data_IF_476623305578
#
_entry.id   IF_476623305578
#
_cell.length_a   1.000
_cell.length_b   1.000
_cell.length_c   1.000
_cell.angle_alpha   90.00
_cell.angle_beta   90.00
_cell.angle_gamma   90.00
#
_symmetry.space_group_name_H-M   'P 1'
#
loop_
_entity.id
_entity.type
_entity.pdbx_description
1 polymer ?
#
# COMPACT_ATOMS: atom_id res chain seq x y z
N UNK A 1 24.24 7.05 49.35
CA UNK A 1 25.16 7.53 49.75
C UNK A 1 26.34 8.03 49.26
N UNK A 2 26.61 9.34 50.04
CA UNK A 2 27.25 10.26 49.71
C UNK A 2 27.67 11.28 48.42
N UNK A 3 27.17 12.41 48.98
CA UNK A 3 27.06 13.38 48.04
C UNK A 3 28.31 14.67 48.12
N UNK A 4 28.79 14.99 47.09
CA UNK A 4 29.83 16.22 47.07
C UNK A 4 29.10 17.34 46.91
N UNK A 5 29.27 18.26 47.76
CA UNK A 5 29.26 20.35 47.62
C UNK A 5 30.81 19.99 47.43
N UNK A 6 30.50 21.41 46.96
CA UNK A 6 31.77 22.10 46.53
C UNK A 6 31.53 23.61 46.01
N UNK A 7 31.45 24.50 47.70
CA UNK A 7 31.26 25.62 47.23
C UNK A 7 32.37 26.36 47.00
N UNK A 8 32.58 27.65 46.15
CA UNK A 8 33.78 28.60 45.67
C UNK A 8 33.34 30.12 46.00
N UNK A 9 33.91 30.32 46.94
CA UNK A 9 34.13 31.96 47.97
C UNK A 9 34.35 32.99 46.93
N UNK A 10 33.53 34.44 46.89
CA UNK A 10 33.82 35.31 46.61
C UNK A 10 35.27 36.14 47.58
N UNK A 11 36.01 37.06 46.82
CA UNK A 11 36.55 38.02 47.14
C UNK A 11 36.65 39.08 45.78
N UNK A 12 36.57 40.67 45.28
CA UNK A 12 36.69 41.32 46.63
C UNK A 12 36.89 42.48 45.66
N UNK A 13 36.41 43.51 45.75
CA UNK A 13 36.48 45.11 45.58
C UNK A 13 37.52 45.53 45.01
N UNK A 14 37.75 46.87 44.41
CA UNK A 14 38.71 47.71 44.34
C UNK A 14 39.54 48.25 42.71
N UNK A 15 39.54 48.80 42.24
CA UNK A 15 39.08 50.80 42.36
C UNK A 15 39.46 51.07 41.35
N UNK A 16 38.78 51.77 40.57
CA UNK A 16 38.86 53.36 39.41
C UNK A 16 39.96 53.39 38.85
N UNK A 17 39.87 54.09 37.45
CA UNK A 17 40.55 54.92 36.59
C UNK A 17 39.04 55.67 35.52
N UNK A 18 39.17 56.82 35.62
CA UNK A 18 38.22 56.92 34.36
C UNK A 18 39.06 57.44 32.62
N UNK A 19 39.20 56.54 31.94
CA UNK A 19 39.26 57.41 30.48
C UNK A 19 38.22 57.03 29.57
N UNK A 20 37.62 58.46 29.10
CA UNK A 20 37.09 58.51 28.22
C UNK A 20 37.37 58.23 26.66
N UNK A 21 37.22 57.12 25.99
CA UNK A 21 37.27 57.21 24.42
C UNK A 21 36.02 57.13 23.97
N UNK A 22 36.37 58.46 23.10
CA UNK A 22 34.85 58.11 22.05
C UNK A 22 35.15 57.48 21.45
N UNK A 23 33.86 55.92 21.17
CA UNK A 23 34.62 55.16 19.98
C UNK A 23 33.39 55.27 19.19
N UNK A 24 33.28 55.97 18.02
CA UNK A 24 32.20 55.61 17.04
C UNK A 24 31.53 55.21 16.45
N UNK A 25 30.64 54.35 16.75
CA UNK A 25 30.19 53.28 16.28
C UNK A 25 29.81 53.43 14.93
N UNK A 26 30.43 52.89 14.04
CA UNK A 26 29.98 52.74 12.83
C UNK A 26 28.86 51.70 12.66
N UNK A 27 27.30 51.50 12.85
CA UNK A 27 26.50 50.64 12.61
C UNK A 27 26.71 50.30 11.14
N UNK A 28 27.52 49.09 10.83
CA UNK A 28 27.16 48.56 8.95
C UNK A 28 26.00 47.57 9.38
N UNK A 29 24.82 48.64 8.75
CA UNK A 29 23.64 47.15 9.09
C UNK A 29 24.42 46.62 7.75
N UNK A 30 24.81 45.52 8.00
CA UNK A 30 24.34 44.11 7.21
C UNK A 30 23.04 43.83 7.05
N UNK A 31 22.36 43.89 5.77
CA UNK A 31 20.99 43.89 5.17
C UNK A 31 21.66 41.89 4.91
N UNK A 32 21.01 41.27 6.03
CA UNK A 32 20.91 40.05 5.46
C UNK A 32 20.22 39.70 4.32
N UNK A 33 20.47 39.74 3.18
CA UNK A 33 19.86 38.96 2.25
C UNK A 33 19.72 37.91 2.31
N UNK A 34 18.83 36.87 2.90
CA UNK A 34 18.41 35.47 2.76
C UNK A 34 18.04 35.37 1.54
N UNK A 35 19.29 35.22 0.32
CA UNK A 35 19.37 34.89 -0.19
C UNK A 35 18.48 33.20 -0.36
N UNK A 36 17.58 33.19 -0.66
CA UNK A 36 16.97 31.75 -0.73
C UNK A 36 17.51 31.33 -1.88
N UNK A 37 18.69 30.08 -1.34
CA UNK A 37 19.38 29.06 -2.41
C UNK A 37 18.24 28.44 -2.74
N UNK A 38 18.15 28.71 -3.87
CA UNK A 38 17.15 27.81 -4.93
C UNK A 38 18.25 26.52 -5.63
N UNK A 39 18.03 25.38 -5.12
CA UNK A 39 19.35 24.17 -5.73
C UNK A 39 19.06 24.21 -7.13
N UNK A 40 19.77 24.79 -7.59
CA UNK A 40 20.44 24.56 -9.19
C UNK A 40 19.89 23.54 -10.16
N UNK A 41 19.53 23.89 -11.22
CA UNK A 41 19.12 22.73 -11.84
C UNK A 41 20.17 21.28 -11.83
N UNK A 42 20.95 20.66 -11.64
CA UNK A 42 22.35 19.79 -11.49
C UNK A 42 21.90 19.23 -10.37
N UNK A 43 21.48 20.17 -9.33
CA UNK A 43 20.99 19.57 -7.75
C UNK A 43 19.90 18.83 -8.10
N UNK A 44 19.00 19.35 -8.49
CA UNK A 44 17.45 19.32 -8.60
C UNK A 44 17.59 18.05 -9.46
N UNK A 45 18.34 17.52 -10.56
CA UNK A 45 18.71 16.16 -11.65
C UNK A 45 19.01 15.39 -10.94
N UNK A 46 19.91 15.72 -9.77
CA UNK A 46 20.82 14.82 -9.21
C UNK A 46 19.47 14.27 -8.16
N UNK A 47 18.75 15.18 -7.46
CA UNK A 47 17.87 14.27 -6.45
C UNK A 47 16.69 13.96 -6.68
N UNK A 48 15.78 14.19 -8.18
CA UNK A 48 15.04 13.84 -8.84
C UNK A 48 15.11 12.19 -9.44
N UNK A 49 16.57 11.90 -9.86
CA UNK A 49 16.74 10.68 -10.27
C UNK A 49 17.08 9.79 -8.58
N UNK A 50 18.05 10.11 -7.70
CA UNK A 50 17.87 9.29 -6.80
C UNK A 50 16.80 9.26 -5.78
N UNK A 51 15.81 9.96 -5.55
CA UNK A 51 14.37 9.99 -5.40
C UNK A 51 13.56 8.93 -5.82
N UNK A 52 13.43 8.85 -7.59
CA UNK A 52 13.01 8.04 -8.59
C UNK A 52 13.80 6.45 -8.57
N UNK A 53 14.99 6.50 -9.04
CA UNK A 53 15.86 5.46 -9.76
C UNK A 53 16.16 4.20 -8.32
N UNK A 54 16.51 5.42 -7.10
CA UNK A 54 16.84 4.40 -5.63
C UNK A 54 18.76 4.90 -5.70
N UNK A 55 19.30 4.88 -7.35
CA UNK A 55 20.29 4.51 -7.26
C UNK A 55 21.22 6.17 -7.68
N UNK A 56 22.45 6.11 -7.95
CA UNK A 56 22.92 7.48 -8.38
C UNK A 56 23.29 7.20 -9.97
N UNK A 57 22.61 8.64 -10.79
CA UNK A 57 22.95 8.57 -12.19
C UNK A 57 24.36 8.84 -12.64
N UNK A 58 24.59 8.23 -13.56
CA UNK A 58 25.67 8.49 -14.70
C UNK A 58 25.67 10.31 -14.67
N UNK A 59 27.48 10.94 -15.19
CA UNK A 59 27.40 11.98 -15.22
C UNK A 59 26.75 12.73 -16.47
N UNK A 60 26.51 11.88 -17.34
CA UNK A 60 25.59 12.32 -18.51
C UNK A 60 24.02 12.06 -18.29
N UNK A 61 23.47 11.47 -17.74
CA UNK A 61 22.27 11.39 -17.04
C UNK A 61 21.90 12.48 -15.93
N UNK A 62 22.84 12.90 -15.69
CA UNK A 62 22.52 14.53 -14.06
C UNK A 62 22.36 15.45 -15.27
N UNK A 63 23.80 15.86 -16.40
CA UNK A 63 23.90 17.11 -17.54
C UNK A 63 22.18 16.70 -18.23
N UNK A 64 21.74 15.95 -18.92
CA UNK A 64 20.49 15.77 -19.52
C UNK A 64 19.52 15.95 -18.78
N UNK A 65 19.08 15.76 -17.56
CA UNK A 65 17.82 15.67 -16.63
C UNK A 65 18.35 17.37 -16.79
N UNK A 66 19.30 17.75 -15.95
CA UNK A 66 19.82 19.19 -15.73
C UNK A 66 19.03 20.13 -16.93
N UNK A 67 19.65 20.28 -17.99
CA UNK A 67 19.22 20.38 -19.25
C UNK A 67 17.93 20.78 -19.46
N UNK A 68 17.07 19.43 -19.61
CA UNK A 68 15.52 19.28 -19.48
C UNK A 68 15.13 20.23 -17.90
N UNK A 69 15.54 20.28 -17.02
CA UNK A 69 14.92 21.41 -15.78
C UNK A 69 15.07 22.96 -16.38
N UNK A 70 16.30 23.19 -16.93
CA UNK A 70 16.12 24.49 -17.46
C UNK A 70 15.33 24.65 -18.65
N UNK A 71 15.16 23.76 -19.84
CA UNK A 71 14.36 24.30 -20.36
C UNK A 71 12.90 23.88 -19.94
N UNK A 72 12.67 23.97 -19.11
CA UNK A 72 11.19 24.13 -17.63
C UNK A 72 10.64 22.91 -18.61
N UNK A 73 11.21 21.50 -18.93
CA UNK A 73 10.45 20.29 -18.51
C UNK A 73 10.91 19.36 -17.61
N UNK A 74 10.83 19.55 -16.45
CA UNK A 74 11.29 18.62 -14.82
C UNK A 74 10.38 17.14 -15.56
N UNK A 75 9.28 17.00 -16.19
CA UNK A 75 8.53 15.86 -15.90
C UNK A 75 9.42 15.01 -16.89
N UNK A 76 9.41 15.15 -17.84
CA UNK A 76 10.50 14.69 -19.20
C UNK A 76 11.70 13.94 -17.80
N UNK A 77 12.32 15.00 -17.44
CA UNK A 77 13.68 14.73 -16.53
C UNK A 77 13.24 13.59 -15.93
N UNK A 78 12.06 13.49 -15.09
CA UNK A 78 11.89 12.58 -14.21
C UNK A 78 11.41 11.11 -14.69
N UNK A 79 10.41 11.07 -15.98
CA UNK A 79 10.35 10.06 -16.99
C UNK A 79 11.89 9.67 -17.47
N UNK A 80 13.17 10.45 -17.73
CA UNK A 80 14.18 9.98 -17.59
C UNK A 80 14.70 9.17 -16.34
N UNK A 81 14.58 9.82 -15.13
CA UNK A 81 15.06 8.64 -14.19
C UNK A 81 14.33 7.33 -14.36
N UNK A 82 13.20 7.33 -14.23
CA UNK A 82 12.33 6.70 -14.45
C UNK A 82 12.53 5.45 -15.43
N UNK A 83 13.16 5.40 -16.22
CA UNK A 83 13.92 4.84 -17.26
C UNK A 83 15.19 3.68 -17.10
N UNK A 84 15.27 4.47 -16.15
CA UNK A 84 16.57 3.07 -15.25
C UNK A 84 15.72 2.15 -14.68
N UNK A 85 16.63 0.82 -15.03
CA UNK A 85 15.76 -0.21 -14.58
C UNK A 85 16.05 -0.32 -13.09
N UNK A 86 16.73 0.02 -12.59
CA UNK A 86 16.29 0.52 -10.99
C UNK A 86 15.16 0.99 -9.96
N UNK A 87 14.60 1.61 -11.35
CA UNK A 87 13.11 1.97 -10.49
C UNK A 87 12.33 0.89 -10.56
N UNK A 88 12.69 0.41 -11.73
CA UNK A 88 11.41 -1.03 -11.11
C UNK A 88 12.11 -2.45 -9.98
N UNK A 89 13.36 -2.12 -10.30
CA UNK A 89 13.97 -3.32 -9.30
C UNK A 89 14.35 -2.85 -7.90
N UNK A 90 14.41 -1.93 -7.76
CA UNK A 90 14.58 -1.08 -6.41
C UNK A 90 13.18 -0.31 -5.85
N UNK A 91 13.18 1.12 -6.67
CA UNK A 91 12.42 1.74 -5.83
C UNK A 91 11.08 1.18 -6.08
N UNK A 92 10.12 0.59 -7.02
CA UNK A 92 9.27 0.05 -7.12
C UNK A 92 8.46 -1.05 -6.08
N UNK A 93 10.18 -2.23 -6.40
CA UNK A 93 10.38 -3.31 -5.47
C UNK A 93 9.85 -2.89 -3.69
N UNK A 94 10.84 -1.65 -3.36
CA UNK A 94 10.69 -1.32 -2.22
C UNK A 94 8.84 -1.10 -1.64
N UNK A 95 8.47 0.08 -2.82
CA UNK A 95 7.39 0.55 -2.99
C UNK A 95 6.01 -0.44 -2.44
N UNK A 96 6.33 -1.72 -3.44
CA UNK A 96 5.04 -2.81 -3.40
C UNK A 96 5.17 -3.83 -2.60
N UNK A 97 6.76 -3.94 -1.84
CA UNK A 97 6.96 -5.10 -0.72
C UNK A 97 6.11 -5.16 0.29
N UNK A 98 6.06 -3.98 1.16
CA UNK A 98 4.80 -3.87 2.19
C UNK A 98 3.64 -3.87 2.26
N UNK A 99 3.01 -4.06 0.72
CA UNK A 99 1.69 -4.62 0.85
C UNK A 99 0.85 -6.25 0.55
N UNK A 100 2.77 -6.86 0.65
CA UNK A 100 2.41 -8.58 0.18
C UNK A 100 2.43 -9.31 1.77
N UNK A 101 2.78 -8.53 2.76
CA UNK A 101 2.65 -9.38 3.91
C UNK A 101 2.22 -8.57 5.52
N UNK A 102 2.09 -9.20 6.19
CA UNK A 102 1.05 -8.66 7.69
C UNK A 102 1.91 -7.63 8.13
N UNK A 103 3.13 -7.89 8.50
CA UNK A 103 4.24 -6.79 8.98
C UNK A 103 4.09 -5.82 8.24
N UNK A 104 3.94 -5.28 7.00
CA UNK A 104 4.38 -4.50 5.69
C UNK A 104 6.11 -4.08 5.98
N UNK A 105 6.37 -4.61 6.19
CA UNK A 105 7.98 -4.84 6.41
C UNK A 105 8.52 -4.46 4.33
N UNK A 106 9.62 -4.49 4.41
CA UNK A 106 9.91 -4.21 2.88
C UNK A 106 11.09 -5.50 2.61
N UNK A 107 10.95 -6.32 3.28
CA UNK A 107 12.57 -7.84 3.41
C UNK A 107 11.80 -9.00 2.51
N UNK A 108 10.78 -8.81 2.33
CA UNK A 108 10.24 -9.96 1.73
C UNK A 108 10.56 -10.05 0.04
N UNK A 109 10.69 -11.56 -0.24
CA UNK A 109 11.40 -11.23 -1.34
C UNK A 109 10.26 -10.67 -2.62
N UNK A 110 10.69 -10.57 -3.83
CA UNK A 110 10.05 -10.28 -5.09
C UNK A 110 9.24 -11.88 -5.21
N UNK A 111 7.46 -11.00 -5.46
CA UNK A 111 6.60 -12.09 -5.50
C UNK A 111 5.33 -11.99 -6.54
N UNK A 112 4.72 -12.60 -6.89
CA UNK A 112 3.39 -12.64 -7.84
C UNK A 112 3.09 -10.89 -7.44
N UNK A 113 2.49 -11.01 -6.15
CA UNK A 113 1.81 -9.49 -5.81
C UNK A 113 2.84 -8.04 -6.24
N UNK A 114 4.01 -8.26 -5.77
CA UNK A 114 4.78 -6.64 -5.88
C UNK A 114 5.30 -7.18 -7.49
N UNK A 115 5.59 -7.71 -8.47
CA UNK A 115 6.08 -8.27 -9.85
C UNK A 115 4.68 -7.39 -10.50
N UNK A 116 3.27 -8.11 -10.01
CA UNK A 116 2.18 -6.86 -10.52
C UNK A 116 1.97 -5.68 -10.43
N UNK A 117 2.14 -5.14 -9.37
CA UNK A 117 2.54 -3.48 -9.05
C UNK A 117 3.35 -3.20 -10.16
N UNK A 118 4.73 -4.21 -9.89
CA UNK A 118 6.19 -3.62 -10.59
C UNK A 118 5.26 -3.29 -12.36
N UNK A 119 4.82 -4.48 -13.01
CA UNK A 119 4.72 -4.68 -14.19
C UNK A 119 3.70 -3.29 -14.47
N UNK A 120 2.13 -3.47 -13.75
CA UNK A 120 1.01 -2.33 -14.13
C UNK A 120 1.62 -1.08 -14.39
N UNK A 121 2.66 -0.88 -13.34
CA UNK A 121 3.35 0.68 -13.21
C UNK A 121 4.07 0.78 -14.56
N UNK A 122 5.06 -0.09 -14.97
CA UNK A 122 5.59 -0.41 -16.23
C UNK A 122 5.02 0.27 -17.76
N UNK A 123 3.32 -0.91 -17.50
CA UNK A 123 2.86 -0.86 -19.07
C UNK A 123 1.60 0.45 -18.89
N UNK A 124 2.17 1.26 -17.84
CA UNK A 124 1.04 2.13 -17.94
C UNK A 124 -0.43 2.10 -17.72
N UNK A 125 -0.51 0.91 -17.20
CA UNK A 125 -2.11 0.26 -17.00
C UNK A 125 -3.06 1.06 -16.20
N UNK A 126 -4.42 0.65 -16.13
CA UNK A 126 -4.94 2.21 -15.33
C UNK A 126 -4.74 1.03 -13.99
N UNK A 127 -4.23 2.07 -12.97
CA UNK A 127 -4.42 1.02 -11.94
C UNK A 127 -5.16 0.85 -10.88
N UNK A 128 -6.69 0.87 -11.50
CA UNK A 128 -7.72 0.46 -11.16
C UNK A 128 -7.69 -1.39 -11.25
N UNK A 129 -7.38 -1.68 -11.95
CA UNK A 129 -6.90 -3.06 -12.53
C UNK A 129 -6.46 -3.86 -11.30
N UNK A 130 -5.46 -3.26 -10.50
CA UNK A 130 -4.76 -3.86 -9.47
C UNK A 130 -6.33 -4.95 -8.58
N UNK A 131 -7.10 -4.62 -8.49
CA UNK A 131 -8.01 -4.81 -7.28
C UNK A 131 -8.81 -6.05 -7.94
N UNK A 132 -8.94 -6.07 -9.35
CA UNK A 132 -10.07 -6.65 -10.57
C UNK A 132 -9.49 -7.23 -11.42
N UNK A 133 -8.21 -7.17 -11.51
CA UNK A 133 -7.21 -7.52 -13.09
C UNK A 133 -7.77 -9.62 -13.16
N UNK A 134 -8.00 -10.14 -14.01
CA UNK A 134 -7.55 -11.59 -14.36
C UNK A 134 -5.69 -11.32 -14.92
N UNK A 135 -5.07 -10.65 -14.17
CA UNK A 135 -3.56 -10.48 -14.74
C UNK A 135 -2.28 -11.17 -13.37
N UNK A 136 -1.51 -11.22 -13.68
CA UNK A 136 -0.34 -11.49 -13.21
C UNK A 136 1.29 -11.14 -14.22
N UNK A 137 1.65 -10.51 -13.46
CA UNK A 137 3.31 -10.28 -14.30
C UNK A 137 4.49 -11.53 -13.72
N UNK A 138 4.55 -11.72 -14.68
CA UNK A 138 5.80 -13.22 -14.72
C UNK A 138 7.21 -12.75 -15.47
N UNK A 139 8.24 -13.77 -14.91
CA UNK A 139 9.09 -13.62 -16.08
C UNK A 139 9.24 -14.04 -17.33
N UNK A 140 9.24 -13.59 -18.52
CA UNK A 140 9.67 -13.87 -19.83
C UNK A 140 10.18 -15.38 -20.32
N UNK A 141 9.61 -16.18 -20.92
CA UNK A 141 10.05 -17.39 -21.45
C UNK A 141 11.55 -17.53 -21.58
N UNK A 142 12.12 -16.61 -22.01
CA UNK A 142 13.53 -16.57 -22.54
C UNK A 142 14.96 -16.63 -21.49
N UNK A 143 13.81 -16.73 -20.21
CA UNK A 143 14.80 -16.64 -18.75
C UNK A 143 15.36 -18.15 -18.42
N UNK A 144 14.85 -19.35 -19.21
CA UNK A 144 15.30 -19.62 -18.33
C UNK A 144 14.96 -20.26 -16.74
N UNK A 145 13.83 -19.55 -16.47
CA UNK A 145 13.34 -20.08 -15.17
C UNK A 145 12.72 -21.01 -14.46
N UNK A 146 12.71 -21.51 -13.07
CA UNK A 146 11.58 -22.15 -12.60
C UNK A 146 10.45 -21.37 -13.08
N UNK A 147 9.12 -22.15 -13.98
CA UNK A 147 8.03 -22.01 -14.15
C UNK A 147 7.51 -21.23 -13.25
N UNK A 148 6.20 -20.39 -13.51
CA UNK A 148 5.24 -19.85 -12.22
C UNK A 148 4.85 -21.13 -11.57
N UNK A 149 4.99 -21.30 -10.36
CA UNK A 149 4.06 -22.33 -9.43
C UNK A 149 3.25 -21.61 -8.43
N UNK A 150 1.87 -22.33 -7.94
CA UNK A 150 1.14 -21.46 -7.77
C UNK A 150 1.33 -22.34 -5.69
N UNK A 151 2.00 -22.95 -5.61
CA UNK A 151 2.58 -23.39 -3.96
C UNK A 151 3.82 -23.21 -3.61
N UNK A 152 4.50 -22.21 -4.62
CA UNK A 152 5.90 -21.82 -4.05
C UNK A 152 6.07 -20.57 -4.99
N UNK A 153 7.35 -19.87 -4.29
CA UNK A 153 7.75 -18.17 -4.98
C UNK A 153 9.10 -18.82 -5.83
N UNK A 154 9.74 -19.79 -6.42
CA UNK A 154 10.81 -19.96 -6.67
C UNK A 154 10.61 -19.30 -8.39
N UNK A 155 9.92 -19.19 -9.31
CA UNK A 155 10.32 -18.17 -10.51
C UNK A 155 9.93 -16.73 -9.53
N UNK A 156 9.55 -16.09 -8.49
CA UNK A 156 10.36 -14.91 -8.22
C UNK A 156 11.49 -14.67 -7.39
N UNK A 157 11.77 -15.46 -6.91
CA UNK A 157 13.15 -15.83 -5.99
C UNK A 157 14.15 -15.71 -7.10
N UNK A 158 14.23 -16.59 -8.41
CA UNK A 158 14.84 -17.06 -9.52
C UNK A 158 15.13 -15.56 -10.29
N UNK A 159 13.99 -14.68 -10.23
CA UNK A 159 14.13 -13.14 -11.14
C UNK A 159 15.26 -12.50 -10.00
N UNK A 160 14.93 -12.37 -8.72
CA UNK A 160 15.60 -11.71 -7.87
C UNK A 160 17.10 -11.92 -7.75
N UNK A 161 17.34 -13.29 -7.32
CA UNK A 161 18.87 -14.02 -7.33
C UNK A 161 19.28 -13.84 -8.77
N UNK A 162 19.24 -14.00 -9.59
CA UNK A 162 19.37 -13.62 -11.04
C UNK A 162 19.32 -11.97 -11.50
N UNK A 163 19.45 -11.01 -10.58
CA UNK A 163 18.98 -9.72 -10.83
C UNK A 163 18.48 -8.97 -12.35
N UNK A 164 17.92 -9.89 -12.69
CA UNK A 164 16.86 -10.02 -13.49
C UNK A 164 16.55 -8.26 -13.70
N UNK A 165 16.48 -7.75 -15.15
CA UNK A 165 15.61 -6.22 -15.14
C UNK A 165 14.14 -6.79 -15.56
N UNK A 166 13.75 -6.29 -14.34
CA UNK A 166 12.12 -6.18 -14.39
C UNK A 166 11.26 -5.26 -15.39
N UNK A 167 12.32 -4.36 -15.68
CA UNK A 167 11.66 -3.37 -16.62
C UNK A 167 11.34 -4.27 -18.21
N UNK A 168 12.69 -5.19 -18.51
CA UNK A 168 12.74 -5.86 -19.86
C UNK A 168 12.18 -7.22 -19.78
N UNK A 169 12.07 -7.36 -18.96
CA UNK A 169 11.66 -9.05 -18.69
C UNK A 169 10.08 -9.69 -18.41
N UNK A 170 9.38 -8.90 -17.54
CA UNK A 170 8.14 -8.81 -17.36
C UNK A 170 7.36 -9.14 -18.29
N UNK A 171 6.44 -10.01 -17.77
CA UNK A 171 5.74 -10.11 -19.08
C UNK A 171 3.78 -10.16 -18.46
N UNK A 172 2.58 -9.49 -18.91
CA UNK A 172 1.47 -9.81 -18.30
C UNK A 172 1.22 -11.78 -18.49
N UNK A 173 0.31 -12.02 -17.99
CA UNK A 173 -0.24 -13.28 -17.95
C UNK A 173 -1.18 -13.16 -17.34
N UNK A 174 -2.80 -14.60 -18.40
CA UNK A 174 -4.22 -14.55 -17.43
C UNK A 174 -3.77 -15.25 -16.01
N UNK A 175 -4.09 -14.66 -14.63
CA UNK A 175 -4.12 -15.19 -13.54
C UNK A 175 -4.81 -16.18 -13.70
N UNK A 176 -6.11 -16.37 -14.42
CA UNK A 176 -6.60 -17.77 -14.06
C UNK A 176 -6.03 -18.63 -15.04
N UNK A 177 -5.13 -17.95 -16.34
CA UNK A 177 -4.17 -19.39 -16.83
C UNK A 177 -3.08 -19.83 -16.04
N UNK A 178 -2.48 -19.47 -15.41
CA UNK A 178 -1.82 -19.91 -14.44
C UNK A 178 -1.63 -20.44 -12.60
N UNK A 179 -3.29 -20.61 -12.43
CA UNK A 179 -3.44 -20.49 -10.63
C UNK A 179 -4.83 -21.28 -11.25
N UNK A 180 -4.91 -21.76 -9.61
CA UNK A 180 -6.53 -22.63 -9.87
C UNK A 180 -7.49 -21.76 -9.65
N UNK A 181 -7.55 -20.44 -9.49
CA UNK A 181 -9.06 -19.64 -9.60
C UNK A 181 -8.86 -19.15 -11.20
N UNK A 182 -10.55 -19.67 -11.29
CA UNK A 182 -11.13 -19.45 -12.65
C UNK A 182 -11.20 -17.41 -12.71
N UNK A 183 -10.78 -17.28 -13.99
CA UNK A 183 -10.81 -15.97 -14.84
C UNK A 183 -12.46 -15.14 -13.87
N UNK A 184 -13.68 -15.63 -13.62
CA UNK A 184 -14.44 -14.68 -13.19
C UNK A 184 -14.48 -14.66 -11.32
N UNK A 185 -13.33 -15.34 -10.72
CA UNK A 185 -13.16 -15.29 -9.61
C UNK A 185 -11.66 -14.59 -9.17
N UNK A 186 -10.94 -14.33 -9.96
CA UNK A 186 -9.43 -13.49 -10.35
C UNK A 186 -10.12 -12.09 -9.72
N UNK A 187 -8.91 -11.97 -8.73
CA UNK A 187 -9.42 -10.30 -8.68
C UNK A 187 -7.90 -9.13 -8.44
N UNK A 188 -7.43 -9.57 -9.53
CA UNK A 188 -5.97 -8.98 -9.45
C UNK A 188 -4.98 -9.31 -8.19
N UNK A 189 -4.16 -8.20 -7.62
CA UNK A 189 -3.47 -8.60 -6.39
C UNK A 189 -4.16 -9.70 -5.54
N UNK A 190 -5.63 -8.93 -5.07
CA UNK A 190 -6.39 -10.09 -3.91
C UNK A 190 -6.15 -11.41 -4.01
N UNK A 191 -5.98 -11.77 -5.00
CA UNK A 191 -5.73 -13.25 -5.67
C UNK A 191 -4.25 -14.02 -6.13
N UNK A 192 -3.57 -13.30 -5.60
CA UNK A 192 -1.95 -13.88 -5.27
C UNK A 192 -1.67 -15.12 -4.89
N UNK A 193 -0.75 -15.53 -4.95
CA UNK A 193 -0.17 -16.44 -3.96
C UNK A 193 0.15 -15.82 -2.70
N UNK A 194 1.09 -14.75 -3.16
CA UNK A 194 1.26 -13.89 -1.81
C UNK A 194 0.63 -13.32 -1.25
N UNK A 195 -0.58 -12.90 -1.48
CA UNK A 195 -1.94 -12.45 -1.35
C UNK A 195 -2.15 -13.19 -0.18
N UNK A 196 -2.79 -14.16 -0.50
CA UNK A 196 -3.31 -15.31 0.12
C UNK A 196 -2.60 -16.26 0.98
N UNK A 197 -1.40 -16.47 1.05
CA UNK A 197 -0.39 -16.82 2.16
C UNK A 197 -0.67 -15.47 3.03
N UNK A 198 -0.71 -14.59 2.61
CA UNK A 198 -0.08 -13.56 4.06
C UNK A 198 -1.97 -13.30 4.69
N UNK A 199 -2.72 -13.12 4.00
CA UNK A 199 -4.19 -12.59 4.45
C UNK A 199 -4.92 -13.75 4.60
N UNK A 200 -5.15 -14.84 3.56
CA UNK A 200 -5.73 -15.87 3.93
C UNK A 200 -5.73 -17.19 4.95
N UNK A 201 -3.92 -17.54 5.17
CA UNK A 201 -3.69 -18.02 6.64
C UNK A 201 -4.23 -17.62 7.41
N UNK A 202 -4.64 -19.15 8.17
CA UNK A 202 -5.95 -19.01 9.32
C UNK A 202 -6.69 -18.36 9.32
N UNK A 203 -7.26 -18.52 10.38
CA UNK A 203 -8.54 -17.36 10.44
C UNK A 203 -9.75 -17.68 9.27
N UNK A 204 -10.77 -16.28 9.60
CA UNK A 204 -11.93 -15.90 8.67
C UNK A 204 -11.49 -15.08 7.29
N UNK A 205 -10.66 -15.07 6.41
CA UNK A 205 -10.60 -14.37 5.76
C UNK A 205 -10.85 -12.61 5.85
N UNK A 206 -11.48 -12.27 6.93
CA UNK A 206 -11.32 -10.66 7.93
C UNK A 206 -9.86 -10.24 7.16
N UNK A 207 -8.73 -10.62 7.60
CA UNK A 207 -7.36 -10.05 7.08
C UNK A 207 -7.24 -9.74 5.63
N UNK A 208 -7.66 -10.30 4.24
CA UNK A 208 -7.65 -9.96 3.79
C UNK A 208 -8.62 -8.90 3.49
N UNK A 209 -9.83 -8.51 3.56
CA UNK A 209 -9.99 -7.24 3.36
C UNK A 209 -9.60 -6.54 4.49
N UNK A 210 -9.30 -6.13 5.83
CA UNK A 210 -8.08 -5.08 6.47
C UNK A 210 -7.43 -4.99 5.50
N UNK A 211 -6.45 -5.98 5.43
CA UNK A 211 -5.24 -5.56 4.81
C UNK A 211 -5.35 -4.53 3.12
N UNK A 212 -6.27 -5.49 2.15
CA UNK A 212 -6.89 -4.88 1.15
C UNK A 212 -7.48 -3.03 1.09
N UNK A 213 -7.88 -2.30 2.53
CA UNK A 213 -8.59 -1.12 2.48
C UNK A 213 -6.58 -0.70 3.17
N UNK A 214 -6.09 -1.21 4.47
CA UNK A 214 -4.86 -0.48 4.63
C UNK A 214 -4.05 -0.56 3.40
N UNK A 215 -3.92 -0.99 2.41
CA UNK A 215 -3.10 -1.51 0.88
C UNK A 215 -3.44 -0.40 0.08
N UNK A 216 -4.34 -0.30 -0.44
CA UNK A 216 -5.41 0.31 -0.78
C UNK A 216 -6.31 1.82 -0.92
N UNK A 217 -6.42 2.01 -0.22
CA UNK A 217 -7.44 3.01 0.29
C UNK A 217 -6.58 3.74 1.63
N UNK A 218 -5.51 3.35 1.78
CA UNK A 218 -4.76 4.09 3.49
C UNK A 218 -5.49 3.82 4.44
N UNK A 219 -6.43 3.23 5.23
CA UNK A 219 -7.09 2.97 6.32
C UNK A 219 -7.59 1.86 7.15
N UNK A 220 -7.05 2.00 8.50
CA UNK A 220 -7.70 0.81 8.84
C UNK A 220 -8.75 0.25 9.38
N UNK A 221 -9.26 -0.49 9.94
CA UNK A 221 -10.87 -0.76 10.48
C UNK A 221 -10.91 0.33 11.62
N UNK A 222 -10.11 0.39 12.51
CA UNK A 222 -10.50 1.22 13.61
C UNK A 222 -10.98 3.02 13.42
N UNK A 223 -10.55 3.75 12.43
CA UNK A 223 -10.98 5.10 11.91
C UNK A 223 -12.46 4.67 11.68
N UNK A 224 -12.75 3.66 10.99
CA UNK A 224 -13.96 2.81 10.31
C UNK A 224 -14.91 2.51 11.14
N UNK A 225 -14.86 2.37 12.61
CA UNK A 225 -15.69 2.08 13.47
C UNK A 225 -17.04 2.96 13.34
N UNK A 226 -18.32 2.41 13.25
CA UNK A 226 -19.28 2.96 13.31
C UNK A 226 -20.82 2.12 13.85
N UNK A 227 -21.43 2.35 14.92
CA UNK A 227 -22.61 1.86 15.58
C UNK A 227 -23.81 1.98 15.15
N UNK A 228 -24.07 2.66 13.87
CA UNK A 228 -24.90 3.04 13.37
C UNK A 228 -25.66 2.55 12.36
N UNK A 229 -24.79 1.03 12.19
CA UNK A 229 -24.61 0.44 11.18
C UNK A 229 -25.83 -0.62 11.48
N UNK A 230 -26.43 -1.49 10.58
CA UNK A 230 -27.44 -2.80 11.10
C UNK A 230 -26.24 -3.73 11.04
N UNK A 231 -26.50 -4.76 12.60
CA UNK A 231 -26.10 -6.26 12.92
C UNK A 231 -26.46 -7.08 12.24
N UNK A 232 -27.48 -6.68 11.15
CA UNK A 232 -27.69 -8.21 10.58
C UNK A 232 -26.72 -9.23 9.95
N UNK A 233 -25.46 -8.54 9.37
CA UNK A 233 -24.32 -9.70 8.43
C UNK A 233 -23.03 -9.71 9.79
N UNK A 234 -23.21 -9.39 11.20
CA UNK A 234 -22.15 -10.26 11.97
C UNK A 234 -22.47 -11.31 11.62
N UNK A 235 -21.07 -12.52 11.74
CA UNK A 235 -21.21 -13.90 11.47
C UNK A 235 -21.31 -14.70 12.97
N UNK A 236 -21.28 -15.86 12.69
CA UNK A 236 -21.73 -16.81 13.13
C UNK A 236 -20.21 -17.26 14.11
N UNK A 237 -19.09 -16.97 13.54
CA UNK A 237 -18.03 -17.47 13.92
C UNK A 237 -17.68 -16.29 14.92
N UNK A 238 -18.05 -15.32 15.10
CA UNK A 238 -17.87 -13.97 16.23
C UNK A 238 -17.97 -14.98 17.50
N UNK A 239 -17.44 -14.45 18.22
CA UNK A 239 -17.54 -15.12 19.70
C UNK A 239 -18.52 -13.69 20.06
N UNK A 240 -19.39 -13.45 20.06
CA UNK A 240 -20.38 -12.80 20.82
C UNK A 240 -20.19 -12.47 22.31
N UNK A 241 -19.66 -12.86 23.41
CA UNK A 241 -19.19 -12.99 24.05
C UNK A 241 -17.90 -12.63 24.95
N UNK A 242 -16.76 -12.39 24.72
CA UNK A 242 -16.21 -12.15 25.34
C UNK A 242 -15.72 -12.44 26.95
N UNK A 243 -14.93 -13.06 26.84
CA UNK A 243 -14.87 -13.28 28.71
C UNK A 243 -16.36 -13.87 29.53
N UNK A 244 -17.47 -13.84 28.62
CA UNK A 244 -18.82 -14.45 28.80
C UNK A 244 -19.97 -13.07 29.32
N UNK A 245 -19.31 -11.77 28.63
CA UNK A 245 -20.28 -10.73 28.93
C UNK A 245 -20.42 -9.85 27.41
N UNK A 246 -21.39 -10.27 26.39
CA UNK A 246 -21.79 -9.91 25.72
C UNK A 246 -21.93 -7.86 25.18
N UNK A 247 -21.90 -7.71 26.49
CA UNK A 247 -21.70 -6.10 26.36
C UNK A 247 -20.24 -5.11 26.14
N UNK A 248 -19.51 -6.80 26.05
CA UNK A 248 -17.93 -5.97 25.78
C UNK A 248 -18.02 -6.11 24.13
N UNK A 249 -18.22 -7.31 23.55
CA UNK A 249 -18.89 -7.37 22.21
C UNK A 249 -18.91 -5.90 21.54
N UNK A 250 -20.11 -5.47 21.63
CA UNK A 250 -21.07 -4.54 21.83
C UNK A 250 -20.58 -3.25 21.47
N UNK A 251 -19.57 -2.74 22.94
CA UNK A 251 -18.89 -1.93 22.63
C UNK A 251 -17.94 -1.65 22.16
N UNK A 252 -17.15 -2.88 21.88
CA UNK A 252 -15.36 -3.00 21.81
C UNK A 252 -15.30 -3.36 20.30
N UNK A 253 -16.34 -4.39 20.15
CA UNK A 253 -16.07 -5.37 18.55
C UNK A 253 -17.81 -4.96 17.37
N UNK A 254 -18.53 -4.41 17.54
CA UNK A 254 -19.76 -4.80 17.07
C UNK A 254 -19.13 -3.31 15.87
N UNK A 255 -18.86 -2.31 16.31
CA UNK A 255 -18.52 -1.16 15.35
C UNK A 255 -17.93 -1.56 14.08
N UNK A 256 -16.77 -2.62 14.41
CA UNK A 256 -15.88 -2.58 13.76
C UNK A 256 -16.65 -4.20 12.14
N UNK A 257 -17.32 -4.53 13.18
CA UNK A 257 -17.92 -6.29 12.52
C UNK A 257 -19.05 -5.75 11.64
N UNK A 258 -19.96 -4.94 12.04
CA UNK A 258 -21.07 -4.33 11.23
C UNK A 258 -20.75 -3.95 9.86
N UNK A 259 -19.76 -3.25 9.50
CA UNK A 259 -18.79 -2.80 8.10
C UNK A 259 -18.15 -3.99 7.99
N UNK A 260 -17.15 -4.22 8.73
CA UNK A 260 -16.08 -5.62 7.85
C UNK A 260 -16.52 -6.27 7.37
N UNK A 261 -17.65 -6.89 8.19
CA UNK A 261 -18.26 -8.55 7.81
C UNK A 261 -18.63 -8.81 6.77
N UNK A 262 -20.19 -7.86 6.28
CA UNK A 262 -20.56 -7.88 5.44
C UNK A 262 -19.53 -7.57 3.72
N UNK A 263 -18.51 -6.99 3.44
CA UNK A 263 -17.49 -6.47 2.50
C UNK A 263 -17.01 -8.37 3.02
N UNK A 264 -16.19 -8.10 4.29
CA UNK A 264 -15.12 -9.56 3.92
C UNK A 264 -15.61 -11.42 3.50
N UNK A 265 -17.37 -10.83 3.47
CA UNK A 265 -18.05 -12.07 2.34
C UNK A 265 -18.22 -12.34 1.07
N UNK A 266 -17.15 -11.34 0.38
CA UNK A 266 -16.57 -11.30 -1.09
C UNK A 266 -15.62 -12.69 -1.07
N UNK A 267 -14.65 -12.90 -0.12
CA UNK A 267 -14.16 -14.04 0.11
C UNK A 267 -14.10 -15.21 0.51
N UNK A 268 -15.91 -15.34 0.81
CA UNK A 268 -16.41 -17.18 1.13
C UNK A 268 -16.16 -18.21 0.06
N UNK A 269 -15.41 -17.90 -0.27
CA UNK A 269 -15.22 -19.19 -1.36
C UNK A 269 -13.52 -19.55 -1.12
N UNK A 270 -12.78 -18.37 -1.05
CA UNK A 270 -11.04 -18.96 -1.05
C UNK A 270 -10.85 -18.93 0.36
N UNK A 271 -9.86 -19.90 0.15
CA UNK A 271 -8.50 -20.02 0.87
C UNK A 271 -7.39 -19.94 1.04
N UNK A 272 -6.36 -20.39 1.87
CA UNK A 272 -4.96 -20.69 1.57
C UNK A 272 -4.82 -22.01 1.99
N UNK A 273 -4.40 -23.49 1.73
CA UNK A 273 -4.03 -24.56 1.93
C UNK A 273 -2.64 -24.97 1.86
N UNK A 274 -2.19 -25.27 2.77
CA UNK A 274 -1.03 -25.35 2.91
C UNK A 274 -0.94 -27.13 4.06
N UNK A 275 0.23 -27.21 4.15
CA UNK A 275 0.19 -28.84 5.25
C UNK A 275 1.03 -28.03 6.28
N UNK A 276 -0.04 -27.97 7.45
CA UNK A 276 0.69 -27.51 8.89
C UNK A 276 1.23 -27.89 9.82
N UNK A 277 1.28 -29.43 9.66
CA UNK A 277 2.43 -30.14 10.52
C UNK A 277 3.72 -30.68 9.83
N UNK A 278 3.75 -30.32 8.54
CA UNK A 278 5.40 -30.30 7.67
C UNK A 278 5.93 -28.76 7.34
N UNK A 279 4.51 -27.75 7.15
CA UNK A 279 5.05 -26.71 6.42
C UNK A 279 3.98 -25.24 7.24
N UNK A 280 4.81 -25.05 8.85
CA UNK A 280 3.50 -24.05 9.62
C UNK A 280 3.77 -23.06 9.13
N UNK A 281 4.46 -22.71 8.29
CA UNK A 281 4.68 -21.31 7.93
C UNK A 281 3.64 -20.95 6.71
N UNK A 282 3.09 -22.64 6.29
CA UNK A 282 3.03 -21.84 4.66
C UNK A 282 3.45 -21.74 3.25
N UNK A 283 5.00 -22.28 3.70
CA UNK A 283 5.65 -22.14 2.60
C UNK A 283 5.39 -22.33 1.12
N UNK A 284 4.55 -23.67 0.83
CA UNK A 284 4.53 -24.25 -0.09
C UNK A 284 3.51 -24.24 0.08
N UNK A 285 2.32 -23.76 0.67
CA UNK A 285 0.64 -23.35 0.10
C UNK A 285 0.04 -22.86 -1.15
N UNK A 286 -0.95 -23.07 -1.27
CA UNK A 286 -1.68 -22.60 -2.94
C UNK A 286 -2.92 -21.98 -2.24
N UNK A 287 -3.58 -20.92 -3.32
CA UNK A 287 -4.67 -20.33 -3.71
C UNK A 287 -5.46 -21.35 -3.99
N UNK A 288 -7.15 -21.33 -2.97
CA UNK A 288 -8.17 -22.32 -3.45
C UNK A 288 -8.95 -21.55 -3.62
N UNK A 289 -10.07 -22.22 -4.22
CA UNK A 289 -11.26 -21.42 -4.79
C UNK A 289 -12.26 -22.49 -5.29
N UNK A 290 -13.43 -22.42 -4.34
CA UNK A 290 -14.52 -23.26 -4.50
C UNK A 290 -15.72 -23.00 -5.73
N UNK A 291 -15.07 -23.93 -6.67
CA UNK A 291 -15.71 -23.30 -7.87
C UNK A 291 -17.82 -24.07 -7.87
N UNK A 292 -18.54 -23.18 -8.66
CA UNK A 292 -19.52 -23.44 -9.38
C UNK A 292 -19.88 -25.06 -9.28
N UNK A 293 -20.40 -25.90 -8.37
CA UNK A 293 -20.69 -27.17 -8.46
C UNK A 293 -20.18 -27.80 -7.32
N UNK A 294 -18.76 -26.62 -6.63
CA UNK A 294 -18.03 -27.89 -5.91
C UNK A 294 -18.60 -27.68 -4.49
N UNK A 295 -18.64 -28.35 -3.25
CA UNK A 295 -19.25 -27.95 -2.15
C UNK A 295 -18.20 -28.74 -1.28
N UNK A 296 -17.93 -27.62 -0.28
CA UNK A 296 -17.31 -27.81 1.25
C UNK A 296 -18.08 -28.55 1.93
N UNK A 297 -16.95 -29.79 2.24
CA UNK A 297 -17.80 -31.13 3.15
C UNK A 297 -18.16 -30.81 4.51
N UNK A 298 -18.05 -29.63 5.07
CA UNK A 298 -18.03 -29.38 6.30
C UNK A 298 -19.55 -28.45 6.38
N UNK A 299 -19.67 -27.70 5.31
CA UNK A 299 -20.75 -26.45 5.28
C UNK A 299 -22.16 -27.12 4.05
N UNK A 300 -21.66 -28.06 3.60
CA UNK A 300 -22.38 -28.63 2.48
C UNK A 300 -22.70 -27.51 1.10
N UNK A 301 -22.11 -26.12 1.30
CA UNK A 301 -22.17 -25.60 0.41
C UNK A 301 -20.84 -24.88 -0.49
N UNK A 302 -20.32 -23.86 -1.15
CA UNK A 302 -19.15 -23.67 -1.60
C UNK A 302 -18.69 -22.55 -0.63
N UNK A 303 -19.28 -21.92 0.58
CA UNK A 303 -18.60 -21.25 1.62
C UNK A 303 -17.60 -22.39 1.94
N UNK A 304 -16.19 -21.53 2.31
CA UNK A 304 -14.92 -22.40 3.23
C UNK A 304 -15.24 -22.61 4.45
N UNK A 305 -15.44 -23.95 5.31
CA UNK A 305 -15.43 -24.18 6.55
C UNK A 305 -15.30 -23.33 7.66
N UNK A 306 -13.76 -22.45 7.47
CA UNK A 306 -13.56 -20.99 8.54
C UNK A 306 -14.44 -19.84 8.34
N UNK A 307 -15.70 -20.21 7.61
CA UNK A 307 -16.73 -19.28 7.54
C UNK A 307 -17.68 -19.56 8.93
N UNK A 308 -18.03 -20.81 9.47
CA UNK A 308 -18.72 -21.39 10.03
C UNK A 308 -17.68 -21.88 11.52
N UNK A 309 -16.61 -21.63 11.33
CA UNK A 309 -15.68 -22.03 12.91
C UNK A 309 -16.40 -21.35 13.99
N UNK A 310 -16.87 -21.89 14.86
CA UNK A 310 -17.20 -20.96 16.27
C UNK A 310 -18.76 -20.96 16.23
N UNK A 311 -19.50 -21.17 15.32
CA UNK A 311 -21.07 -21.14 15.29
C UNK A 311 -21.90 -21.41 15.99
N UNK A 312 -21.48 -22.55 17.02
CA UNK A 312 -22.25 -22.79 18.44
C UNK A 312 -21.66 -21.82 19.23
N UNK A 313 -20.67 -21.06 18.96
CA UNK A 313 -20.30 -19.48 20.22
C UNK A 313 -21.41 -18.69 19.77
N UNK A 314 -22.14 -18.65 18.79
CA UNK A 314 -23.01 -17.29 18.40
C UNK A 314 -24.10 -17.98 17.35
N UNK A 315 -25.09 -18.82 18.05
CA UNK A 315 -25.88 -19.46 16.61
C UNK A 315 -26.86 -19.06 16.02
N UNK A 316 -26.58 -17.52 16.96
CA UNK A 316 -28.02 -16.45 16.27
C UNK A 316 -26.98 -15.29 15.15
N UNK A 317 -25.82 -15.45 14.84
CA UNK A 317 -25.05 -14.85 14.14
C UNK A 317 -25.46 -15.30 13.02
N UNK A 318 -25.44 -14.06 11.80
CA UNK A 318 -25.50 -14.75 10.64
C UNK A 318 -24.55 -15.70 9.70
N UNK A 319 -25.23 -16.81 9.46
CA UNK A 319 -24.72 -18.16 8.82
C UNK A 319 -24.44 -17.41 7.15
N UNK A 320 -23.18 -17.16 6.62
CA UNK A 320 -22.48 -16.97 5.29
C UNK A 320 -22.92 -18.07 4.46
N UNK A 321 -24.06 -17.30 3.50
CA UNK A 321 -24.59 -18.52 2.24
C UNK A 321 -24.38 -18.99 1.27
N UNK A 322 -23.03 -17.42 0.97
CA UNK A 322 -23.04 -17.46 -0.57
C UNK A 322 -21.51 -15.97 -0.17
N UNK A 323 -20.89 -15.83 -1.46
CA UNK A 323 -20.20 -14.76 -1.69
C UNK A 323 -20.37 -13.39 -1.66
N UNK A 324 -22.13 -13.34 -1.65
CA UNK A 324 -22.77 -12.00 -1.52
C UNK A 324 -21.87 -10.62 -0.50
N UNK A 325 -21.34 -10.01 -1.07
CA UNK A 325 -21.11 -8.89 -0.17
C UNK A 325 -21.69 -7.48 -0.45
N UNK A 326 -22.11 -6.62 0.76
CA UNK A 326 -22.66 -5.27 1.22
C UNK A 326 -21.63 -4.40 1.79
N UNK A 327 -21.53 -3.22 0.93
CA UNK A 327 -21.00 -1.67 1.70
C UNK A 327 -21.61 -0.95 2.13
N UNK A 328 -21.90 -1.27 3.39
CA UNK A 328 -22.47 -0.55 4.32
C UNK A 328 -21.97 1.12 4.55
N UNK A 329 -20.64 1.14 4.22
CA UNK A 329 -19.83 2.22 4.35
C UNK A 329 -20.28 3.33 3.29
N UNK A 330 -21.31 3.19 2.45
CA UNK A 330 -21.58 3.82 1.53
C UNK A 330 -22.84 4.94 1.90
N UNK A 331 -22.92 4.56 3.69
CA UNK A 331 -24.43 5.92 4.10
C UNK A 331 -23.25 5.90 5.52
N UNK A 332 -23.99 7.14 6.28
CA UNK A 332 -23.14 7.11 8.19
C UNK A 332 -22.19 7.97 7.68
N UNK A 333 -20.64 7.81 8.67
CA UNK A 333 -20.01 8.52 8.93
C UNK A 333 -18.67 8.23 7.92
N UNK A 334 -18.61 6.89 7.50
CA UNK A 334 -17.62 6.36 6.33
C UNK A 334 -17.69 6.97 4.58
N UNK A 335 -18.90 7.30 4.35
CA UNK A 335 -19.15 7.67 2.93
C UNK A 335 -18.22 9.37 2.99
N UNK A 336 -17.42 9.72 3.32
CA UNK A 336 -16.31 10.26 3.09
C UNK A 336 -14.84 9.55 2.25
N UNK A 337 -14.66 8.08 2.39
CA UNK A 337 -14.22 7.08 1.45
C UNK A 337 -14.58 7.31 -0.23
N UNK A 338 -15.71 8.23 -0.74
CA UNK A 338 -16.17 8.46 -2.21
C UNK A 338 -16.17 7.20 -2.72
N UNK A 339 -17.14 6.78 -2.17
CA UNK A 339 -18.10 5.55 -3.26
C UNK A 339 -18.75 5.77 -4.55
N UNK A 340 -17.96 5.22 -5.81
CA UNK A 340 -18.77 5.80 -6.86
C UNK A 340 -20.58 5.58 -6.93
N UNK A 341 -20.89 6.54 -7.08
CA UNK A 341 -22.57 6.63 -7.28
C UNK A 341 -23.00 5.36 -8.83
N UNK A 342 -21.96 4.67 -9.98
CA UNK A 342 -22.42 4.35 -11.12
C UNK A 342 -22.21 2.73 -10.36
N UNK A 343 -21.85 2.12 -8.92
CA UNK A 343 -21.78 1.37 -8.63
C UNK A 343 -22.58 0.75 -7.86
N UNK A 344 -23.23 -0.32 -7.78
CA UNK A 344 -24.34 -0.71 -6.77
C UNK A 344 -24.23 -0.61 -5.03
N UNK A 345 -22.75 -0.60 -4.93
CA UNK A 345 -22.11 -1.12 -3.65
C UNK A 345 -23.12 -2.68 -2.79
N UNK A 346 -23.27 -3.64 -3.84
CA UNK A 346 -23.11 -4.69 -3.21
C UNK A 346 -22.88 -6.00 -4.68
N UNK A 347 -22.68 -7.23 -4.70
CA UNK A 347 -21.97 -7.90 -5.50
C UNK A 347 -21.52 -9.30 -5.23
N UNK A 348 -21.00 -10.07 -6.07
CA UNK A 348 -20.69 -11.41 -5.42
C UNK A 348 -18.94 -11.30 -5.88
N UNK A 349 -18.23 -11.69 -4.62
CA UNK A 349 -17.10 -12.47 -5.10
C UNK A 349 -16.07 -11.50 -4.87
N UNK A 350 -14.67 -11.36 -4.51
CA UNK A 350 -13.61 -10.86 -4.57
C UNK A 350 -13.10 -9.28 -6.04
N UNK A 351 -13.41 -10.03 -7.11
CA UNK A 351 -13.34 -9.06 -8.32
C UNK A 351 -14.27 -8.00 -7.72
N UNK A 352 -15.65 -8.49 -7.72
CA UNK A 352 -16.83 -7.25 -8.14
C UNK A 352 -16.50 -6.30 -6.71
N UNK A 353 -16.19 -6.83 -5.55
CA UNK A 353 -15.34 -5.69 -4.41
C UNK A 353 -14.22 -4.94 -4.71
N UNK A 354 -13.04 -6.15 -6.03
CA UNK A 354 -12.22 -5.11 -6.28
C UNK A 354 -12.60 -3.59 -7.11
N UNK A 355 -13.63 -3.83 -7.73
CA UNK A 355 -14.25 -2.77 -8.62
C UNK A 355 -14.64 -1.80 -7.60
N UNK A 356 -15.48 -2.00 -6.73
CA UNK A 356 -15.94 -1.36 -5.83
C UNK A 356 -14.96 -0.47 -4.70
N UNK A 357 -13.93 -1.18 -4.33
CA UNK A 357 -12.78 -0.28 -3.32
C UNK A 357 -12.33 0.82 -4.69
N UNK A 358 -11.56 0.24 -6.09
CA UNK A 358 -10.92 0.79 -6.95
C UNK A 358 -11.22 2.12 -7.37
N UNK A 359 -12.70 2.01 -7.16
CA UNK A 359 -13.46 3.48 -8.23
C UNK A 359 -13.63 4.33 -6.80
N UNK A 360 -13.43 4.32 -5.54
CA UNK A 360 -13.60 5.10 -4.62
C UNK A 360 -12.50 6.22 -4.58
N UNK A 361 -12.89 7.66 -4.23
CA UNK A 361 -11.72 8.56 -4.32
C UNK A 361 -10.79 8.24 -2.96
N UNK A 362 -11.07 7.64 -2.22
CA UNK A 362 -10.02 6.86 -0.75
C UNK A 362 -8.90 6.18 -1.88
N UNK A 363 -9.33 5.42 -2.75
CA UNK A 363 -8.22 4.40 -3.60
C UNK A 363 -7.57 5.58 -4.59
N UNK A 364 -8.11 6.68 -5.01
CA UNK A 364 -7.12 7.71 -5.77
C UNK A 364 -6.07 7.96 -4.56
N UNK A 365 -6.57 8.63 -3.27
CA UNK A 365 -5.94 9.67 -2.71
C UNK A 365 -4.50 8.56 -1.91
N UNK A 366 -5.07 7.29 -1.66
CA UNK A 366 -4.29 6.25 -1.14
C UNK A 366 -2.85 5.93 -1.82
N UNK A 367 -3.35 5.76 -2.88
CA UNK A 367 -1.74 5.76 -4.07
C UNK A 367 -1.29 6.97 -4.57
N UNK A 368 -1.57 8.07 -4.18
CA UNK A 368 -0.91 9.36 -4.63
C UNK A 368 -0.56 9.48 -3.01
N UNK A 369 -0.65 9.26 -2.03
CA UNK A 369 -0.03 9.44 -0.64
C UNK A 369 0.86 8.24 -0.21
N UNK A 370 0.99 7.65 -0.61
CA UNK A 370 2.08 6.27 -1.31
C UNK A 370 3.01 7.02 -1.93
N UNK A 371 3.05 7.03 -3.04
CA UNK A 371 3.97 7.65 -3.84
C UNK A 371 4.54 9.19 -3.55
N UNK A 372 3.65 9.86 -2.63
CA UNK A 372 3.96 11.03 -1.98
C UNK A 372 5.19 10.29 -1.19
N UNK A 373 4.88 9.43 -0.25
CA UNK A 373 5.65 9.11 0.61
C UNK A 373 7.46 8.41 0.26
N UNK A 374 6.68 7.81 -0.82
CA UNK A 374 7.92 6.79 -1.49
C UNK A 374 9.32 7.57 -2.28
N UNK A 375 8.25 8.87 -2.73
CA UNK A 375 9.51 9.51 -3.42
C UNK A 375 9.77 10.73 -2.73
N UNK A 376 9.35 11.48 -1.59
CA UNK A 376 9.35 12.60 -1.05
C UNK A 376 9.82 12.22 0.10
N UNK A 377 10.46 10.78 0.41
CA UNK A 377 10.75 10.12 1.89
C UNK A 377 10.51 10.59 3.18
N UNK A 378 9.06 11.43 3.14
CA UNK A 378 8.49 11.32 4.23
C UNK A 378 6.51 11.73 4.19
N UNK A 379 6.01 11.37 5.36
CA UNK A 379 4.50 11.85 5.01
C UNK A 379 4.48 13.46 5.12
N UNK A 380 3.11 13.66 4.48
CA UNK A 380 3.06 15.06 3.78
C UNK A 380 2.38 16.00 5.26
N UNK A 381 3.15 17.05 5.75
CA UNK A 381 3.08 17.61 7.00
C UNK A 381 2.48 19.02 6.72
N UNK A 382 2.83 19.90 5.30
CA UNK A 382 2.62 21.06 5.05
C UNK A 382 1.54 21.42 4.24
N UNK A 383 0.46 22.13 4.24
CA UNK A 383 -0.30 22.52 3.52
C UNK A 383 0.10 22.98 1.68
N UNK A 384 1.13 22.89 1.26
CA UNK A 384 1.62 22.79 0.38
C UNK A 384 1.93 21.50 -0.30
N UNK A 385 2.59 20.44 0.70
CA UNK A 385 1.98 18.92 0.59
C UNK A 385 0.79 18.54 0.51
N UNK A 386 -0.11 19.00 1.00
CA UNK A 386 -1.62 18.34 1.15
C UNK A 386 -2.05 19.02 -0.32
N UNK A 387 -1.69 19.84 -0.80
CA UNK A 387 -2.02 20.90 -2.10
C UNK A 387 -1.86 19.42 -3.25
N UNK A 388 -0.27 19.58 -3.15
CA UNK A 388 0.15 18.81 -4.32
C UNK A 388 -0.20 17.50 -4.26
N UNK A 389 -1.00 16.87 -3.22
CA UNK A 389 -1.69 15.33 -3.30
C UNK A 389 -2.81 15.66 -3.93
N UNK A 390 -3.64 16.37 -3.26
CA UNK A 390 -4.95 16.84 -4.08
C UNK A 390 -4.99 17.41 -5.70
N UNK A 391 -3.96 17.97 -5.89
CA UNK A 391 -3.09 18.26 -7.59
C UNK A 391 -3.16 16.95 -8.05
N UNK A 392 -2.15 16.08 -7.83
CA UNK A 392 -1.69 15.10 -8.45
C UNK A 392 -3.04 13.41 -8.10
N UNK A 393 -3.70 13.48 -6.66
CA UNK A 393 -4.82 12.92 -7.15
C UNK A 393 -5.85 13.23 -8.63
N UNK A 394 -6.29 14.33 -9.21
CA UNK A 394 -6.66 15.08 -9.76
C UNK A 394 -6.34 14.29 -11.18
N UNK A 395 -5.00 15.00 -11.63
CA UNK A 395 -4.30 14.37 -12.32
C UNK A 395 -4.60 12.92 -12.64
N UNK A 396 -4.06 12.01 -11.40
CA UNK A 396 -4.13 10.71 -11.67
C UNK A 396 -5.41 10.33 -12.44
N UNK A 397 -6.84 10.37 -11.66
CA UNK A 397 -7.88 10.27 -12.17
C UNK A 397 -8.15 10.89 -13.47
N UNK A 398 -7.90 11.93 -13.76
CA UNK A 398 -8.00 12.65 -15.55
C UNK A 398 -6.89 11.94 -16.18
N UNK A 399 -5.81 11.22 -15.88
CA UNK A 399 -5.23 10.40 -16.75
C UNK A 399 -4.72 8.61 -16.74
N UNK A 400 -6.26 8.45 -16.75
CA UNK A 400 -6.35 6.80 -16.60
C UNK A 400 -5.93 6.00 -15.49
N UNK A 401 -5.57 7.09 -14.19
CA UNK A 401 -5.43 5.96 -13.15
C UNK A 401 -3.87 5.83 -13.75
N UNK A 402 -2.74 5.98 -14.57
CA UNK A 402 -1.26 6.00 -14.70
C UNK A 402 -0.38 6.03 -13.54
N UNK A 403 -0.19 5.42 -12.86
CA UNK A 403 0.83 5.64 -11.30
C UNK A 403 2.29 6.03 -11.69
N UNK A 404 2.37 5.75 -12.90
CA UNK A 404 3.92 6.17 -13.29
C UNK A 404 3.95 8.13 -13.39
N UNK A 405 3.08 8.70 -13.98
CA UNK A 405 2.99 9.87 -14.24
C UNK A 405 2.71 10.53 -12.29
N UNK A 406 2.06 9.95 -11.84
CA UNK A 406 1.83 10.45 -10.38
C UNK A 406 3.67 10.53 -9.04
N UNK A 407 4.64 9.42 -9.75
CA UNK A 407 5.43 9.19 -9.42
C UNK A 407 6.70 10.27 -10.35
N UNK A 408 6.65 10.65 -11.74
CA UNK A 408 7.36 11.86 -12.34
C UNK A 408 6.51 13.60 -11.69
N UNK A 409 5.10 13.63 -11.26
CA UNK A 409 4.70 14.76 -10.92
C UNK A 409 5.08 15.00 -9.45
N UNK A 410 4.95 13.71 -8.87
CA UNK A 410 5.53 13.94 -7.28
C UNK A 410 7.08 14.24 -7.23
N UNK A 411 7.56 13.11 -8.14
CA UNK A 411 9.10 13.83 -8.43
C UNK A 411 9.71 15.20 -8.07
N UNK A 412 8.82 15.80 -9.67
CA UNK A 412 9.26 17.14 -9.80
C UNK A 412 8.78 18.20 -8.57
N UNK A 413 7.40 17.61 -7.50
CA UNK A 413 7.51 18.57 -6.59
C UNK A 413 8.67 18.26 -5.29
N UNK A 414 9.03 17.16 -5.52
CA UNK A 414 10.20 16.59 -4.42
C UNK A 414 11.30 17.01 -4.22
N UNK A 415 11.63 17.27 -5.83
CA UNK A 415 12.96 17.43 -5.84
C UNK A 415 13.38 18.82 -5.53
N UNK A 416 12.67 19.82 -5.39
CA UNK A 416 13.02 20.85 -4.58
C UNK A 416 13.07 22.59 -5.55
N UNK A 417 13.00 23.76 -4.98
CA UNK A 417 13.04 25.25 -5.63
C UNK A 417 14.70 24.95 -5.61
#
# INVERSE_FOLDING_TARGET
MIPFKTTFKWFGKNDHKKASIFCTSLIVLSMGYSANLTAGSLEQAKRLHDRLAGVPPSEQIILDMAQLIDDNKPIEAAYMAMSSPAFYSTTLKLFATPWTNIDQDSFEPLNDYSATVIGMVRDDVDFRQILQADTVYVGDDTLNLPAYNTNNNAHYQALEDGFIDLQQHLVATSQSSVSNVPADATAGVLTTRAAAKAFFYLGTNRAMLRFTLMNHLCTDLEPLKDNSLPTDRIRQDVSRSPGGDSRLFINNCSACHTGMDPLAQAFAYYNYEFDLDNDPQGESGAVVYNRAGQTDPETGTRVQAKYHINSTTFPYGFATPDDEWQNYWRTGINQHLGWSDSLPGKGYGAKSLGQELANSEAFAQCQVKKVFKAVCLRDAESNADLAQISASTDSFKQNGYQLKRTFAEVGNYCMGE
#
